data_IF_835229313402
#
_entry.id   IF_835229313402
#
_cell.length_a   1.000
_cell.length_b   1.000
_cell.length_c   1.000
_cell.angle_alpha   90.00
_cell.angle_beta   90.00
_cell.angle_gamma   90.00
#
_symmetry.space_group_name_H-M   'P 1'
#
loop_
_entity.id
_entity.type
_entity.pdbx_description
1 polymer ?
#
# COMPACT_ATOMS: atom_id res chain seq x y z
N UNK A 1 -1.10 -18.85 13.90
CA UNK A 1 -1.80 -18.17 12.75
C UNK A 1 -1.74 -16.72 12.68
N UNK A 2 -0.57 -15.94 11.73
CA UNK A 2 -0.43 -14.44 11.75
C UNK A 2 -1.93 -14.04 11.37
N UNK A 3 -2.59 -12.95 11.43
CA UNK A 3 -3.48 -12.34 10.51
C UNK A 3 -2.85 -12.19 9.36
N UNK A 4 -3.71 -12.15 8.39
CA UNK A 4 -3.01 -11.85 7.06
C UNK A 4 -2.71 -9.91 7.03
N UNK A 5 -1.82 -10.33 6.30
CA UNK A 5 -1.06 -8.71 6.28
C UNK A 5 -1.90 -7.64 6.00
N UNK A 6 -3.20 -8.19 5.06
CA UNK A 6 -4.39 -7.22 4.68
C UNK A 6 -4.97 -6.11 5.87
N UNK A 7 -5.37 -6.85 6.93
CA UNK A 7 -6.50 -6.19 7.73
C UNK A 7 -5.59 -5.35 8.61
N UNK A 8 -4.32 -5.77 9.23
CA UNK A 8 -3.44 -5.34 9.76
C UNK A 8 -2.41 -3.74 9.24
N UNK A 9 -2.50 -3.80 7.76
CA UNK A 9 -2.15 -2.61 6.86
C UNK A 9 -3.16 -1.50 6.59
N UNK A 10 -4.29 -2.04 7.06
CA UNK A 10 -5.90 -1.18 7.15
C UNK A 10 -5.97 -0.59 8.30
N UNK A 11 -5.69 -0.75 9.32
CA UNK A 11 -5.40 -0.63 10.61
C UNK A 11 -5.05 0.50 10.83
N UNK A 12 -3.44 -0.32 10.36
CA UNK A 12 -2.18 0.79 10.43
C UNK A 12 -2.52 2.37 9.50
N UNK A 13 -2.98 2.20 8.83
CA UNK A 13 -3.37 3.25 7.64
C UNK A 13 -4.00 4.03 8.27
N UNK A 14 -5.23 3.78 8.99
CA UNK A 14 -6.67 4.72 9.24
C UNK A 14 -6.17 5.41 10.89
N UNK A 15 -4.70 4.58 12.23
CA UNK A 15 -4.44 5.47 12.40
C UNK A 15 -3.24 6.26 12.05
N UNK A 16 -2.66 5.85 11.04
CA UNK A 16 -1.98 6.53 10.31
C UNK A 16 -2.78 8.48 9.76
N UNK A 17 -3.62 8.22 9.04
CA UNK A 17 -4.70 9.18 8.63
C UNK A 17 -5.20 9.98 10.10
N UNK A 18 -5.64 9.50 11.10
CA UNK A 18 -6.34 10.09 12.25
C UNK A 18 -5.32 10.58 13.11
N UNK A 19 -3.85 10.17 13.00
CA UNK A 19 -2.58 11.01 14.44
C UNK A 19 -2.39 12.13 12.74
N UNK A 20 -2.34 12.16 11.66
CA UNK A 20 -2.01 13.57 11.29
C UNK A 20 -2.18 14.02 10.68
N UNK A 21 -4.07 14.04 11.16
CA UNK A 21 -5.53 14.98 11.12
C UNK A 21 -5.48 15.24 9.98
N UNK A 22 -5.73 14.24 8.82
CA UNK A 22 -5.64 14.34 7.51
C UNK A 22 -7.11 14.04 7.25
N UNK A 23 -7.21 15.65 6.42
CA UNK A 23 -9.18 14.98 6.31
C UNK A 23 -9.41 14.28 4.81
N UNK A 24 -10.82 14.26 4.46
CA UNK A 24 -11.07 13.47 3.44
C UNK A 24 -11.12 15.25 2.09
N UNK A 25 -10.89 13.83 0.48
CA UNK A 25 -11.23 12.93 0.32
C UNK A 25 -9.77 12.02 0.56
N UNK A 26 -9.85 11.18 0.11
CA UNK A 26 -8.62 10.01 0.58
C UNK A 26 -7.51 10.25 -1.11
N UNK A 27 -6.39 11.01 -0.82
CA UNK A 27 -5.72 11.18 -1.52
C UNK A 27 -4.50 9.92 -2.17
N UNK A 28 -4.07 10.26 -3.18
CA UNK A 28 -2.88 9.59 -3.20
C UNK A 28 -1.37 9.89 -2.61
N UNK A 29 -1.01 10.35 -2.38
CA UNK A 29 -0.28 11.34 -1.82
C UNK A 29 -0.08 10.72 0.05
N UNK A 30 -1.41 10.82 0.61
CA UNK A 30 -1.83 10.30 1.75
C UNK A 30 -1.43 8.37 1.59
N UNK A 31 -1.67 7.97 0.54
CA UNK A 31 -1.58 6.39 0.40
C UNK A 31 0.26 6.51 0.64
N UNK A 32 0.61 6.74 -0.10
CA UNK A 32 2.45 6.76 -0.41
C UNK A 32 2.68 7.26 0.52
N UNK A 33 2.76 8.48 1.29
CA UNK A 33 3.55 8.72 2.65
C UNK A 33 3.29 8.04 3.66
N UNK A 34 1.98 6.87 4.09
CA UNK A 34 1.47 6.38 5.09
C UNK A 34 2.45 5.16 4.39
N UNK A 35 2.70 4.41 2.94
CA UNK A 35 3.64 3.51 2.80
C UNK A 35 5.31 4.00 2.84
N UNK A 36 5.46 5.07 2.91
CA UNK A 36 7.12 5.28 3.08
C UNK A 36 7.30 5.40 4.16
N UNK A 37 6.26 5.74 5.74
CA UNK A 37 6.63 5.59 6.81
C UNK A 37 6.79 4.92 7.07
N UNK A 38 6.80 3.50 6.73
CA UNK A 38 7.72 2.57 7.10
C UNK A 38 8.46 1.75 6.97
N UNK A 39 9.86 2.02 8.03
CA UNK A 39 11.09 1.29 7.53
C UNK A 39 10.95 -0.38 6.98
N UNK A 40 12.00 -0.96 6.05
CA UNK A 40 11.95 -2.18 5.74
C UNK A 40 12.05 -1.70 4.26
N UNK A 41 12.32 -3.40 3.65
CA UNK A 41 12.57 -3.50 2.28
C UNK A 41 11.47 -3.42 1.25
N UNK A 42 11.97 -3.25 -0.04
CA UNK A 42 11.45 -2.48 -0.95
C UNK A 42 9.91 -3.71 -1.36
N UNK A 43 9.74 -4.88 -0.86
CA UNK A 43 8.94 -5.76 -1.20
C UNK A 43 7.29 -5.86 -0.23
N UNK A 44 7.91 -5.02 1.02
CA UNK A 44 7.04 -4.97 1.74
C UNK A 44 6.41 -3.28 1.69
N UNK A 45 6.87 -2.60 1.24
CA UNK A 45 6.29 -1.36 1.02
C UNK A 45 5.15 -1.92 -0.36
N UNK A 46 5.44 -2.39 -1.41
CA UNK A 46 4.95 -2.87 -2.43
C UNK A 46 3.72 -3.78 -1.78
N UNK A 47 3.74 -4.99 -1.05
CA UNK A 47 2.74 -5.43 -0.31
C UNK A 47 1.38 -4.81 0.13
N UNK A 48 2.16 -3.75 0.60
CA UNK A 48 1.19 -2.67 1.46
C UNK A 48 0.15 -1.56 0.89
N UNK A 49 1.06 -1.40 -0.31
CA UNK A 49 0.39 -0.31 -1.61
C UNK A 49 -0.34 -1.24 -2.08
N UNK A 50 -0.44 -2.74 -2.31
CA UNK A 50 -1.24 -3.37 -3.35
C UNK A 50 -2.60 -3.18 -2.43
N UNK A 51 -2.67 -3.72 -1.14
CA UNK A 51 -3.63 -3.65 -0.14
C UNK A 51 -4.68 -2.01 -0.33
N UNK A 52 -3.73 -1.32 -0.05
CA UNK A 52 -4.22 0.40 0.14
C UNK A 52 -4.89 0.67 -1.60
N UNK A 53 -4.46 -0.06 -2.68
CA UNK A 53 -4.93 0.07 -3.91
C UNK A 53 -6.21 -0.51 -3.81
N UNK A 54 -6.64 -1.71 -3.53
CA UNK A 54 -7.93 -2.33 -3.34
C UNK A 54 -8.69 -1.88 -2.78
N UNK A 55 -8.42 -1.26 -1.39
CA UNK A 55 -8.79 -0.48 -0.22
C UNK A 55 -9.37 0.70 -1.15
N UNK A 56 -8.86 1.62 -1.92
CA UNK A 56 -9.18 3.00 -2.68
C UNK A 56 -9.96 2.77 -4.21
N UNK A 57 -9.62 1.57 -4.81
CA UNK A 57 -11.31 1.18 -5.42
C UNK A 57 -12.11 0.81 -5.15
N UNK A 58 -12.41 0.59 -3.83
CA UNK A 58 -13.54 0.23 -3.18
C UNK A 58 -13.75 1.68 -2.54
N UNK A 59 -13.11 2.69 -2.44
CA UNK A 59 -13.69 3.61 -1.63
C UNK A 59 -13.75 4.71 -2.98
N UNK A 60 -13.91 4.55 -3.83
CA UNK A 60 -14.34 5.35 -5.23
C UNK A 60 -15.31 5.54 -5.35
N UNK A 61 -15.97 3.71 -4.95
CA UNK A 61 -17.28 3.84 -5.02
C UNK A 61 -18.23 4.29 -4.20
N UNK A 62 -17.93 4.78 -3.31
CA UNK A 62 -18.62 5.63 -2.28
C UNK A 62 -17.97 7.08 -1.92
N UNK A 63 -16.93 7.58 -2.42
CA UNK A 63 -16.67 8.89 -2.49
C UNK A 63 -15.83 8.73 -3.97
N UNK A 64 -16.62 9.72 -4.92
CA UNK A 64 -16.03 9.74 -5.97
C UNK A 64 -14.55 10.66 -6.58
N UNK A 65 -14.66 11.49 -5.03
CA UNK A 65 -13.47 12.13 -4.76
C UNK A 65 -11.63 11.58 -4.89
N UNK A 66 -11.99 10.13 -4.41
CA UNK A 66 -10.85 9.50 -3.72
C UNK A 66 -10.06 9.49 -5.00
N UNK A 67 -9.44 9.66 -4.81
CA UNK A 67 -7.60 9.15 -5.98
C UNK A 67 -7.46 8.17 -6.21
N UNK A 68 -7.05 7.92 -7.77
CA UNK A 68 -6.93 6.13 -8.01
C UNK A 68 -5.53 5.81 -7.95
N UNK A 69 -5.13 4.39 -7.08
CA UNK A 69 -3.52 4.28 -6.73
C UNK A 69 -2.79 3.53 -8.49
N UNK A 70 -1.76 3.98 -8.74
CA UNK A 70 -1.16 3.64 -9.74
C UNK A 70 -0.61 1.67 -9.26
N UNK A 71 -0.61 0.75 -10.15
CA UNK A 71 -0.64 -0.37 -9.72
C UNK A 71 0.95 -0.77 -9.77
N UNK A 72 1.76 0.12 -10.32
CA UNK A 72 2.93 -0.06 -10.21
C UNK A 72 4.28 1.49 -9.45
N UNK A 73 3.63 1.35 -8.48
CA UNK A 73 4.12 2.76 -7.45
C UNK A 73 5.67 2.47 -7.27
N UNK A 74 5.57 1.18 -6.75
CA UNK A 74 6.86 0.61 -6.11
C UNK A 74 7.20 -0.54 -7.44
N UNK A 75 8.92 -0.29 -7.47
CA UNK A 75 9.72 -1.33 -8.04
C UNK A 75 9.42 -2.77 -7.10
N UNK A 76 9.16 -3.83 -7.96
CA UNK A 76 8.94 -5.24 -6.80
C UNK A 76 10.26 -5.55 -7.54
N UNK A 77 10.87 -5.55 -6.31
CA UNK A 77 12.56 -5.99 -6.42
C UNK A 77 12.73 -7.82 -6.82
N UNK A 78 13.33 -8.55 -7.84
CA UNK A 78 13.72 -9.45 -8.19
C UNK A 78 14.78 -9.81 -7.63
N UNK A 79 14.66 -9.23 -6.31
CA UNK A 79 16.16 -9.94 -5.54
C UNK A 79 16.28 -11.23 -5.46
N UNK A 80 15.65 -11.98 -5.86
CA UNK A 80 16.21 -13.66 -6.16
C UNK A 80 16.02 -13.82 -8.13
N UNK A 81 17.39 -13.98 -8.09
CA UNK A 81 17.69 -14.20 -9.82
C UNK A 81 16.92 -15.24 -10.02
N UNK A 82 16.82 -15.14 -11.05
CA UNK A 82 15.92 -16.58 -11.73
C UNK A 82 16.68 -17.69 -11.66
N UNK A 83 16.54 -18.66 -11.14
CA UNK A 83 16.94 -19.85 -10.86
C UNK A 83 17.56 -20.46 -12.67
N UNK A 84 18.98 -20.32 -12.32
CA UNK A 84 19.46 -20.33 -14.05
C UNK A 84 20.25 -22.11 -13.65
N UNK A 85 19.62 -22.42 -15.14
CA UNK A 85 19.68 -23.76 -15.59
C UNK A 85 21.21 -23.92 -16.30
N UNK A 86 21.97 -25.14 -15.01
CA UNK A 86 23.33 -25.18 -15.92
C UNK A 86 23.15 -25.64 -17.08
N UNK A 87 24.31 -25.44 -18.14
CA UNK A 87 24.18 -25.71 -19.77
C UNK A 87 25.28 -27.54 -19.58
#
# INVERSE_FOLDING_TARGET
MSPLPEAGTLRAFVRYVERSQLGAPATRTMALDFVLSFGGAADSRAVRHGVLRRFYEYLVVYDPQTEVLERRAFPWSRAIPPPRIPK
#
